data_IF_968214186423
#
_entry.id   IF_968214186423
#
_cell.length_a   1.000
_cell.length_b   1.000
_cell.length_c   1.000
_cell.angle_alpha   90.00
_cell.angle_beta   90.00
_cell.angle_gamma   90.00
#
_symmetry.space_group_name_H-M   'P 1'
#
loop_
_entity.id
_entity.type
_entity.pdbx_description
1 polymer ?
#
# COMPACT_ATOMS: atom_id res chain seq x y z
N UNK A 1 -3.92 6.28 8.12
CA UNK A 1 -2.67 5.71 7.99
C UNK A 1 -2.53 7.16 8.81
N UNK A 2 -0.79 6.76 9.58
CA UNK A 2 -0.23 7.82 10.25
C UNK A 2 1.43 7.99 9.66
N UNK A 3 1.72 9.29 9.51
CA UNK A 3 3.40 9.35 9.69
C UNK A 3 4.11 8.71 10.60
N UNK A 4 5.63 8.62 10.76
CA UNK A 4 6.42 7.90 11.71
C UNK A 4 5.94 6.70 12.55
N UNK A 5 4.48 6.20 12.42
CA UNK A 5 3.99 5.21 13.64
C UNK A 5 2.97 4.15 12.70
N UNK A 6 3.25 4.52 11.20
CA UNK A 6 2.56 3.56 9.75
C UNK A 6 1.03 4.06 10.21
N UNK A 7 0.54 3.76 11.07
CA UNK A 7 -1.33 3.78 11.76
C UNK A 7 -1.81 2.95 12.33
N UNK A 8 -2.96 2.45 12.61
CA UNK A 8 -3.76 1.52 13.84
C UNK A 8 -5.06 0.85 13.37
N UNK A 9 -5.66 0.09 13.04
CA UNK A 9 -6.66 -0.29 12.98
C UNK A 9 -7.40 -0.01 14.37
N UNK A 10 -8.36 0.96 14.65
CA UNK A 10 -9.29 0.94 16.16
C UNK A 10 -10.62 0.64 16.17
N UNK A 11 -10.14 -0.51 16.97
CA UNK A 11 -11.62 -1.41 17.22
C UNK A 11 -12.41 -0.82 18.15
N UNK A 12 -12.04 0.11 19.22
CA UNK A 12 -12.81 0.93 20.25
C UNK A 12 -11.82 2.26 20.04
N UNK A 13 -12.73 3.62 20.32
CA UNK A 13 -11.98 4.55 20.15
C UNK A 13 -11.81 5.29 21.81
N UNK A 14 -12.06 4.48 22.20
CA UNK A 14 -11.70 5.24 23.87
C UNK A 14 -10.43 4.45 24.67
N UNK A 15 -9.94 2.95 23.71
CA UNK A 15 -8.96 2.23 24.06
C UNK A 15 -7.27 2.63 22.84
N UNK A 16 -6.35 2.98 23.14
CA UNK A 16 -5.38 3.03 22.40
C UNK A 16 -4.99 1.60 21.85
N UNK A 17 -4.62 1.36 20.50
CA UNK A 17 -4.59 -0.05 19.78
C UNK A 17 -3.22 0.16 20.13
N UNK A 18 -3.12 -1.43 20.52
CA UNK A 18 -1.20 -2.11 21.15
C UNK A 18 -0.39 -1.95 20.30
N UNK A 19 -0.57 -2.22 18.70
CA UNK A 19 0.19 -2.59 18.05
C UNK A 19 -0.13 -1.55 16.60
N UNK A 20 0.95 -0.95 15.93
CA UNK A 20 1.02 -0.59 14.55
C UNK A 20 0.61 -1.59 13.39
N UNK A 21 0.82 -0.90 12.41
CA UNK A 21 0.36 -1.68 10.88
C UNK A 21 1.99 -2.21 10.79
N UNK A 22 2.08 -3.67 10.46
CA UNK A 22 3.20 -4.61 10.41
C UNK A 22 3.12 -5.02 8.87
N UNK A 23 4.02 -5.73 8.60
CA UNK A 23 4.30 -6.56 7.23
C UNK A 23 3.44 -6.29 6.09
N UNK A 24 4.13 -4.84 5.69
CA UNK A 24 5.76 -4.52 5.63
C UNK A 24 5.23 -3.27 6.91
N UNK A 25 6.03 -3.01 7.31
CA UNK A 25 6.02 -1.24 8.42
C UNK A 25 6.86 -0.99 7.86
N UNK A 26 5.76 0.55 7.81
CA UNK A 26 6.33 1.98 6.71
C UNK A 26 6.51 2.57 8.16
N UNK A 27 7.49 4.27 7.68
CA UNK A 27 8.06 4.90 8.62
C UNK A 27 6.16 5.97 8.46
N UNK A 28 5.63 5.68 7.25
CA UNK A 28 4.51 6.20 7.37
C UNK A 28 3.80 6.09 6.02
N UNK A 29 2.24 5.50 6.29
CA UNK A 29 0.96 5.09 5.18
C UNK A 29 0.27 6.40 4.81
N UNK A 30 0.83 6.52 3.61
CA UNK A 30 0.70 7.80 2.48
C UNK A 30 -0.73 7.58 2.18
N UNK A 31 -1.14 6.20 1.78
CA UNK A 31 -2.55 6.30 1.20
C UNK A 31 -3.31 4.33 1.76
N UNK A 32 -3.86 4.43 2.25
CA UNK A 32 -5.25 3.17 2.58
C UNK A 32 -6.49 3.00 1.95
N UNK A 33 -7.31 2.07 1.26
CA UNK A 33 -7.88 1.92 0.79
C UNK A 33 -9.33 0.82 1.03
N UNK A 34 -10.31 0.46 0.67
CA UNK A 34 -11.09 -0.67 0.96
C UNK A 34 -11.93 -1.36 -0.07
N UNK A 35 -12.12 -2.93 -0.01
CA UNK A 35 -12.96 -3.05 -1.07
C UNK A 35 -14.42 -3.09 -0.35
N UNK A 36 -15.68 -2.15 -1.12
CA UNK A 36 -16.78 -1.52 -0.43
C UNK A 36 -17.70 -2.84 -0.53
N UNK A 37 -17.85 -3.59 -1.81
CA UNK A 37 -18.26 -5.00 -1.75
C UNK A 37 -18.10 -6.54 -1.02
N UNK A 38 -17.04 -6.11 -0.83
CA UNK A 38 -15.68 -6.87 0.47
C UNK A 38 -14.93 -6.41 1.36
N UNK A 39 -15.98 -5.76 2.33
CA UNK A 39 -15.15 -4.80 3.55
C UNK A 39 -13.86 -5.69 4.15
N UNK A 40 -13.89 -6.84 4.08
CA UNK A 40 -12.78 -7.57 4.79
C UNK A 40 -11.06 -7.28 4.24
N UNK A 41 -11.06 -6.92 2.82
CA UNK A 41 -9.93 -6.13 2.28
C UNK A 41 -9.68 -5.00 1.76
N UNK A 42 -8.48 -4.81 2.22
CA UNK A 42 -7.69 -3.73 2.58
C UNK A 42 -6.48 -3.59 1.71
N UNK A 43 -6.01 -2.42 0.93
CA UNK A 43 -4.55 -2.08 0.94
C UNK A 43 -3.94 -0.47 0.69
N UNK A 44 -3.08 -0.75 1.30
CA UNK A 44 -2.47 -0.16 2.24
C UNK A 44 -0.95 0.59 1.30
N UNK A 45 -0.37 1.98 1.19
CA UNK A 45 1.06 2.22 0.58
C UNK A 45 1.14 3.21 1.55
N UNK A 46 3.02 3.46 1.92
CA UNK A 46 3.91 3.98 2.05
C UNK A 46 5.05 3.96 1.99
N UNK A 47 5.58 4.90 3.22
CA UNK A 47 7.26 5.00 2.76
C UNK A 47 7.78 3.90 3.73
N UNK A 48 9.12 3.83 3.29
CA UNK A 48 10.37 3.18 4.05
C UNK A 48 11.60 3.39 4.09
N UNK A 49 12.41 3.42 4.68
CA UNK A 49 13.57 3.95 5.10
C UNK A 49 14.63 2.35 4.74
N UNK A 50 14.65 1.48 4.71
CA UNK A 50 15.03 0.17 4.14
C UNK A 50 14.13 -0.28 2.70
N UNK A 51 15.33 -0.20 1.72
CA UNK A 51 15.18 -0.75 0.52
C UNK A 51 14.77 -1.99 -0.02
N UNK A 52 14.68 -3.14 1.72
CA UNK A 52 14.36 -4.50 1.45
C UNK A 52 12.70 -4.14 1.79
N UNK A 53 12.17 -3.60 2.15
CA UNK A 53 10.74 -3.41 2.46
C UNK A 53 10.04 -2.92 1.44
N UNK A 54 8.85 -3.79 1.15
CA UNK A 54 7.94 -3.44 -0.07
C UNK A 54 7.12 -2.07 0.27
N UNK A 55 6.40 -1.24 -0.33
CA UNK A 55 6.00 -0.25 -0.39
C UNK A 55 4.09 -0.35 -0.12
N UNK A 56 3.87 -1.40 -0.19
CA UNK A 56 2.76 -2.11 -0.91
C UNK A 56 1.80 -3.14 0.44
N UNK A 57 0.97 -2.92 0.62
CA UNK A 57 0.75 -4.57 1.67
C UNK A 57 -1.05 -4.67 1.56
N UNK A 58 -1.40 -5.76 1.21
CA UNK A 58 -2.94 -5.98 1.62
C UNK A 58 -3.25 -6.33 3.30
N UNK A 59 -4.23 -6.57 3.33
CA UNK A 59 -4.98 -7.24 4.38
C UNK A 59 -6.31 -8.20 3.70
N UNK A 60 -6.98 -9.29 4.08
CA UNK A 60 -8.05 -10.00 3.64
C UNK A 60 -9.06 -10.10 5.28
N UNK A 61 -8.65 -9.28 6.27
CA UNK A 61 -9.29 -9.29 7.34
C UNK A 61 -9.29 -7.88 8.29
N UNK A 62 -10.02 -7.24 7.33
CA UNK A 62 -10.30 -5.95 8.46
C UNK A 62 -9.09 -5.22 8.64
N UNK A 63 -7.91 -5.71 8.25
CA UNK A 63 -6.72 -5.23 8.75
C UNK A 63 -6.01 -5.54 9.84
N UNK A 64 -6.37 -6.34 10.03
CA UNK A 64 -5.99 -7.61 11.65
C UNK A 64 -4.49 -8.12 11.58
N UNK A 65 -4.34 -9.01 10.17
CA UNK A 65 -3.08 -9.36 9.27
C UNK A 65 -2.60 -8.47 8.28
N UNK A 66 -2.07 -8.41 7.80
CA UNK A 66 -0.98 -8.22 6.13
C UNK A 66 0.01 -8.51 6.09
N UNK A 67 -0.01 -8.71 4.65
CA UNK A 67 0.97 -9.16 3.77
C UNK A 67 1.52 -8.18 2.99
N UNK A 68 2.98 -8.36 2.75
CA UNK A 68 3.49 -7.45 1.98
C UNK A 68 3.59 -7.98 0.28
N UNK A 69 3.32 -7.43 -0.38
CA UNK A 69 3.44 -7.97 -1.92
C UNK A 69 4.39 -6.92 -2.59
N UNK A 70 4.53 -7.35 -4.48
CA UNK A 70 5.48 -7.05 -4.98
C UNK A 70 5.16 -5.21 -5.06
N UNK A 71 6.32 -5.05 -5.25
CA UNK A 71 6.32 -3.33 -5.87
C UNK A 71 5.80 -3.09 -7.17
N UNK A 72 5.58 -2.26 -7.75
CA UNK A 72 5.01 -2.03 -8.77
C UNK A 72 6.36 -1.90 -10.07
N UNK A 73 7.46 -1.86 -9.58
CA UNK A 73 8.83 -1.60 -10.04
C UNK A 73 9.59 -2.70 -9.52
N UNK A 74 11.19 -2.32 -10.07
CA UNK A 74 12.29 -3.24 -9.52
C UNK A 74 12.92 -2.33 -9.00
N UNK A 75 13.27 -2.31 -7.82
CA UNK A 75 14.64 -1.57 -7.48
C UNK A 75 15.82 -1.52 -8.46
N UNK A 76 16.19 -0.30 -8.55
CA UNK A 76 17.44 -0.21 -9.87
C UNK A 76 18.95 -0.57 -8.64
N UNK A 77 18.80 -0.15 -7.45
CA UNK A 77 19.96 0.25 -6.68
C UNK A 77 19.58 0.25 -5.41
N UNK A 78 20.22 -0.01 -4.28
CA UNK A 78 19.98 0.38 -2.86
C UNK A 78 19.59 1.79 -2.80
N UNK A 79 19.13 2.87 -3.16
CA UNK A 79 19.10 4.57 -3.03
C UNK A 79 17.50 4.31 -3.88
N UNK A 80 16.51 3.40 -3.11
CA UNK A 80 15.37 3.38 -3.87
C UNK A 80 14.38 4.66 -3.32
N UNK A 81 14.38 5.87 -3.45
CA UNK A 81 13.81 7.29 -3.47
C UNK A 81 12.40 7.32 -3.67
N UNK A 82 11.56 6.35 -4.07
CA UNK A 82 10.36 5.92 -4.55
C UNK A 82 9.94 5.75 -3.47
N UNK A 83 7.64 6.57 -3.46
CA UNK A 83 7.31 6.91 -2.12
C UNK A 83 6.27 6.04 -2.46
N UNK A 84 5.24 5.71 -1.45
CA UNK A 84 4.17 5.20 -1.31
C UNK A 84 2.91 5.52 -2.07
N UNK A 85 2.61 7.28 -2.38
CA UNK A 85 1.96 7.77 -3.64
C UNK A 85 0.42 7.14 -2.79
N UNK A 86 -0.29 7.23 -3.65
CA UNK A 86 -1.96 6.94 -3.60
C UNK A 86 -2.33 5.08 -4.06
N UNK A 87 -2.71 4.75 -3.69
CA UNK A 87 -3.71 3.32 -4.14
C UNK A 87 -5.40 3.51 -3.96
N UNK A 88 -5.72 3.04 -4.93
CA UNK A 88 -7.24 2.43 -4.75
C UNK A 88 -7.35 0.70 -4.79
N UNK A 89 -8.70 0.34 -4.24
CA UNK A 89 -8.85 -1.27 -4.28
C UNK A 89 -10.42 -1.33 -5.23
N UNK A 90 -10.02 -2.19 -6.19
CA UNK A 90 -11.51 -2.44 -6.69
C UNK A 90 -12.81 -2.59 -5.69
N UNK A 91 -13.94 -2.33 -6.10
CA UNK A 91 -15.34 -2.95 -5.17
C UNK A 91 -15.18 -3.82 -4.83
N UNK A 92 -15.02 -5.15 -5.47
CA UNK A 92 -15.09 -6.50 -5.31
C UNK A 92 -13.64 -7.19 -4.61
N UNK A 93 -12.32 -5.98 -4.28
CA UNK A 93 -10.95 -6.59 -4.16
C UNK A 93 -10.80 -7.59 -5.00
N UNK A 94 -11.37 -7.21 -6.28
CA UNK A 94 -9.81 -8.38 -7.15
C UNK A 94 -9.05 -7.69 -7.81
N UNK A 95 -9.03 -6.28 -8.29
CA UNK A 95 -7.82 -5.28 -8.87
C UNK A 95 -7.73 -4.36 -8.01
N UNK A 96 -6.05 -3.93 -8.18
CA UNK A 96 -5.49 -3.04 -6.92
C UNK A 96 -4.98 -1.83 -8.40
N UNK A 97 -5.09 -0.57 -8.08
CA UNK A 97 -4.32 0.70 -9.00
C UNK A 97 -3.60 1.59 -7.71
N UNK A 98 -2.58 1.77 -8.30
CA UNK A 98 -1.16 2.19 -7.45
C UNK A 98 -0.39 3.29 -8.46
N UNK A 99 -0.81 4.63 -8.09
CA UNK A 99 0.39 5.38 -8.09
C UNK A 99 0.86 5.83 -7.58
N UNK A 100 2.20 5.34 -7.69
CA UNK A 100 3.25 5.31 -6.64
C UNK A 100 3.82 7.13 -7.43
N UNK A 101 5.01 8.00 -6.30
CA UNK A 101 5.14 9.36 -6.57
C UNK A 101 6.94 8.90 -7.22
N UNK A 102 7.62 9.83 -7.23
CA UNK A 102 8.87 9.84 -8.14
C UNK A 102 9.54 9.91 -9.02
N UNK A 103 8.46 10.30 -10.22
CA UNK A 103 8.26 9.64 -11.71
C UNK A 103 7.97 8.25 -11.82
N UNK A 104 7.02 7.82 -11.09
CA UNK A 104 6.64 6.21 -11.58
C UNK A 104 5.88 6.56 -11.75
N UNK A 105 5.59 5.13 -13.23
CA UNK A 105 4.40 5.50 -14.28
C UNK A 105 3.35 4.56 -12.89
N UNK A 106 2.17 5.28 -13.05
CA UNK A 106 1.14 4.51 -11.97
C UNK A 106 0.57 2.85 -12.93
N UNK A 107 0.29 1.98 -12.18
CA UNK A 107 0.53 0.55 -12.52
C UNK A 107 -1.05 -0.22 -11.78
N UNK A 108 -1.23 -1.12 -12.84
CA UNK A 108 -2.68 -1.60 -12.02
C UNK A 108 -2.17 -3.18 -11.75
N UNK A 109 -2.60 -4.61 -11.12
CA UNK A 109 -2.28 -5.68 -10.89
C UNK A 109 -3.96 -6.09 -10.92
N UNK A 110 -4.45 -7.42 -11.46
CA UNK A 110 -5.28 -8.20 -11.54
C UNK A 110 -5.14 -9.48 -10.71
N UNK A 111 -4.36 -9.52 -10.09
CA UNK A 111 -3.89 -10.42 -9.14
C UNK A 111 -3.66 -10.35 -7.40
N UNK A 112 -4.28 -9.13 -6.94
CA UNK A 112 -3.60 -8.58 -6.26
C UNK A 112 -2.34 -8.57 -4.95
N UNK A 113 -1.65 -7.57 -6.46
CA UNK A 113 -0.68 -7.45 -5.79
C UNK A 113 0.92 -8.13 -6.54
N UNK A 114 0.13 -9.40 -6.93
CA UNK A 114 1.35 -10.71 -7.22
C UNK A 114 2.25 -9.99 -8.28
N UNK A 115 1.41 -9.59 -9.54
CA UNK A 115 2.48 -8.78 -10.56
C UNK A 115 1.87 -7.32 -11.05
N UNK A 116 2.11 -6.70 -11.69
CA UNK A 116 1.93 -5.27 -11.97
C UNK A 116 1.93 -5.14 -13.71
N UNK A 117 1.06 -4.05 -14.01
CA UNK A 117 1.32 -3.81 -15.71
C UNK A 117 1.28 -1.90 -15.52
N UNK A 118 1.96 -1.73 -16.01
CA UNK A 118 2.27 0.08 -16.18
C UNK A 118 1.06 0.58 -16.88
N UNK A 119 0.34 1.63 -16.42
CA UNK A 119 -1.21 2.38 -17.07
C UNK A 119 0.13 3.11 -18.36
N UNK A 120 -0.50 3.25 -19.02
CA UNK A 120 -0.36 4.07 -20.26
C UNK A 120 -1.18 5.53 -20.68
N UNK A 121 -1.01 6.00 -20.63
CA UNK A 121 -1.52 7.85 -21.33
C UNK A 121 -2.00 8.30 -19.72
N UNK A 122 -1.44 7.93 -18.34
CA UNK A 122 -1.62 8.28 -17.36
C UNK A 122 -0.38 9.54 -16.96
N UNK A 123 -0.57 10.90 -16.22
CA UNK A 123 0.86 11.60 -15.83
C UNK A 123 1.51 10.88 -14.96
N UNK A 124 2.98 10.87 -14.96
CA UNK A 124 4.07 10.42 -14.05
C UNK A 124 3.71 11.43 -13.09
N UNK A 125 3.26 10.64 -11.23
CA UNK A 125 3.57 11.94 -10.11
C UNK A 125 4.55 12.21 -10.01
N UNK A 126 4.96 14.15 -9.66
CA UNK A 126 6.32 14.53 -9.43
C UNK A 126 7.26 14.14 -8.78
#
# INVERSE_FOLDING_TARGET
GLYDVGGFVHTDLDTAPESSYTSPTFSGTTCIDYAELNPSKYVRVGNTTDSTIKHIGISNDTGENWYAVSDCWTPTNSDDNRCGGYVAMAADGSNIVWAPDNDTAACYSKDTGSSWTKCSGLPTGC
#
